data_IF_666028207663
#
_entry.id   IF_666028207663
#
_cell.length_a   1.000
_cell.length_b   1.000
_cell.length_c   1.000
_cell.angle_alpha   90.00
_cell.angle_beta   90.00
_cell.angle_gamma   90.00
#
_symmetry.space_group_name_H-M   'P 1'
#
loop_
_entity.id
_entity.type
_entity.pdbx_description
1 polymer ?
#
# COMPACT_ATOMS: atom_id res chain seq x y z
N UNK A 1 23.16 -22.28 -5.20
CA UNK A 1 22.33 -21.48 -4.73
C UNK A 1 23.24 -20.62 -3.59
N UNK A 2 23.62 -19.51 -3.24
CA UNK A 2 24.05 -18.48 -3.29
C UNK A 2 22.50 -17.57 -2.25
N UNK A 3 23.09 -17.62 -0.83
CA UNK A 3 21.99 -16.45 -0.01
C UNK A 3 22.78 -15.82 0.29
N UNK A 4 22.58 -14.59 -0.35
CA UNK A 4 23.32 -13.42 0.38
C UNK A 4 22.82 -12.50 1.06
N UNK A 5 22.91 -12.64 2.79
CA UNK A 5 22.33 -12.28 3.95
C UNK A 5 22.53 -11.10 4.03
N UNK A 6 23.34 -9.88 2.80
CA UNK A 6 23.67 -8.44 3.34
C UNK A 6 22.65 -7.98 1.97
N UNK A 7 21.72 -8.80 1.40
CA UNK A 7 21.26 -8.20 0.59
C UNK A 7 19.98 -7.44 1.22
N UNK A 8 20.08 -6.43 0.79
CA UNK A 8 18.58 -5.59 1.79
C UNK A 8 17.51 -6.19 1.20
N UNK A 9 16.31 -6.12 1.99
CA UNK A 9 14.94 -6.31 1.66
C UNK A 9 14.65 -4.81 0.53
N UNK A 10 13.64 -5.06 0.20
CA UNK A 10 13.10 -4.13 -1.21
C UNK A 10 12.89 -2.69 -0.14
N UNK A 11 12.48 -1.67 -0.61
CA UNK A 11 12.25 -0.66 0.44
C UNK A 11 12.17 0.42 -0.95
N UNK A 12 11.66 1.93 -0.27
CA UNK A 12 11.28 2.95 -1.02
C UNK A 12 11.70 4.20 -0.10
N UNK A 13 12.55 5.16 -0.58
CA UNK A 13 12.90 6.74 -0.22
C UNK A 13 12.05 7.18 0.26
N UNK A 14 11.42 7.78 1.31
CA UNK A 14 10.56 8.80 1.44
C UNK A 14 11.46 10.05 2.13
N UNK A 15 10.94 11.23 1.21
CA UNK A 15 11.45 12.46 1.48
C UNK A 15 11.02 13.45 2.30
N UNK A 16 11.78 14.29 3.42
CA UNK A 16 10.56 14.71 4.19
C UNK A 16 11.83 16.32 4.68
N UNK A 17 11.62 16.99 3.90
CA UNK A 17 13.17 18.29 3.98
C UNK A 17 13.67 18.07 3.51
N UNK A 18 15.00 17.74 4.66
CA UNK A 18 15.91 17.13 4.64
C UNK A 18 16.57 16.10 4.83
N UNK A 19 15.63 15.27 5.66
CA UNK A 19 15.71 13.74 5.72
C UNK A 19 14.88 13.03 4.87
N UNK A 20 15.66 11.30 4.54
CA UNK A 20 14.99 10.63 3.69
C UNK A 20 14.85 9.17 5.07
N UNK A 21 14.15 8.94 4.55
CA UNK A 21 13.59 7.61 5.66
C UNK A 21 13.33 6.28 4.50
N UNK A 22 13.67 5.23 5.14
CA UNK A 22 13.60 3.84 4.32
C UNK A 22 12.55 2.91 4.64
N UNK A 23 11.39 3.16 3.96
CA UNK A 23 10.24 2.41 4.32
C UNK A 23 10.79 0.97 3.56
N UNK A 24 10.87 -0.32 4.24
CA UNK A 24 10.89 -1.41 3.86
C UNK A 24 9.40 -2.19 3.64
N UNK A 25 9.49 -2.75 2.76
CA UNK A 25 8.51 -4.24 1.91
C UNK A 25 8.60 -5.22 3.42
N UNK A 26 8.34 -5.03 4.21
CA UNK A 26 8.48 -6.23 5.58
C UNK A 26 7.00 -5.90 6.03
N UNK A 27 6.67 -7.13 7.00
CA UNK A 27 5.37 -7.28 6.98
C UNK A 27 4.96 -6.31 8.34
N UNK A 28 5.84 -5.53 9.26
CA UNK A 28 5.28 -4.44 9.83
C UNK A 28 4.82 -2.94 8.93
N UNK A 29 5.43 -3.00 7.60
CA UNK A 29 5.30 -1.44 7.12
C UNK A 29 3.75 -2.07 6.07
N UNK A 30 3.92 -2.87 5.71
CA UNK A 30 2.40 -3.93 4.86
C UNK A 30 1.06 -3.84 6.06
N UNK A 31 1.33 -4.08 6.89
CA UNK A 31 0.19 -4.25 8.03
C UNK A 31 -0.69 -2.50 7.94
N UNK A 32 0.90 -1.74 8.50
CA UNK A 32 0.28 -0.23 8.65
C UNK A 32 -0.30 0.08 7.15
N UNK A 33 -0.05 -0.11 5.98
CA UNK A 33 -0.78 -0.07 4.64
C UNK A 33 -1.92 -0.48 4.90
N UNK A 34 -1.84 -1.76 5.10
CA UNK A 34 -3.29 -3.03 4.93
C UNK A 34 -4.15 -2.14 5.79
N UNK A 35 -4.18 -1.94 7.31
CA UNK A 35 -4.79 -1.46 7.97
C UNK A 35 -5.32 -0.10 7.64
N UNK A 36 -4.32 0.54 7.17
CA UNK A 36 -5.11 2.27 6.52
C UNK A 36 -5.78 1.73 5.94
N UNK A 37 -5.83 1.05 4.52
CA UNK A 37 -6.61 0.83 3.26
C UNK A 37 -8.26 0.54 4.46
N UNK A 38 -7.87 -0.44 4.97
CA UNK A 38 -8.92 -1.27 5.50
C UNK A 38 -10.14 -0.08 6.66
N UNK A 39 -9.40 0.81 7.48
CA UNK A 39 -9.97 1.66 7.73
C UNK A 39 -10.55 2.87 7.10
N UNK A 40 -9.76 3.13 5.90
CA UNK A 40 -10.19 4.17 5.22
C UNK A 40 -11.79 3.97 4.24
N UNK A 41 -11.74 2.29 4.18
CA UNK A 41 -13.05 1.73 3.67
C UNK A 41 -13.58 2.05 4.74
N UNK A 42 -13.63 1.90 5.95
CA UNK A 42 -14.34 1.88 7.25
C UNK A 42 -15.14 3.28 7.02
N UNK A 43 -13.89 4.05 7.24
CA UNK A 43 -14.23 6.00 6.80
C UNK A 43 -15.42 5.71 5.80
N UNK A 44 -15.59 5.83 4.66
CA UNK A 44 -15.93 5.82 3.38
C UNK A 44 -17.45 5.32 3.59
N UNK A 45 -17.52 4.09 4.20
CA UNK A 45 -19.06 3.63 4.39
C UNK A 45 -19.48 4.47 5.96
N UNK A 46 -18.58 5.33 6.72
CA UNK A 46 -19.55 6.02 7.58
C UNK A 46 -19.99 7.71 7.05
N UNK A 47 -18.88 8.39 6.10
CA UNK A 47 -19.38 9.22 5.11
C UNK A 47 -20.48 9.02 4.47
N UNK A 48 -20.64 8.28 3.71
CA UNK A 48 -21.71 7.54 2.93
C UNK A 48 -23.04 7.47 3.57
N UNK A 49 -23.01 6.73 4.95
CA UNK A 49 -24.25 6.50 5.74
C UNK A 49 -24.22 8.15 6.60
N UNK A 50 -23.46 9.35 6.51
CA UNK A 50 -23.86 10.39 7.05
C UNK A 50 -24.12 10.91 5.42
N UNK A 51 -23.69 11.02 4.49
CA UNK A 51 -24.87 11.66 3.48
C UNK A 51 -26.30 10.90 3.38
N UNK A 52 -26.43 10.01 3.18
CA UNK A 52 -27.77 9.33 3.56
C UNK A 52 -28.78 9.88 4.66
N UNK A 53 -28.27 10.27 5.49
CA UNK A 53 -29.03 10.73 7.21
C UNK A 53 -28.93 12.06 6.53
N UNK A 54 -28.45 12.45 5.84
CA UNK A 54 -28.36 14.08 5.65
C UNK A 54 -29.77 14.66 4.43
N UNK A 55 -29.28 13.87 3.16
CA UNK A 55 -30.15 13.40 2.05
C UNK A 55 -31.34 12.95 2.54
N UNK A 56 -31.91 12.47 3.58
CA UNK A 56 -33.50 12.00 4.30
C UNK A 56 -34.45 12.70 4.98
N UNK A 57 -35.43 12.80 4.69
CA UNK A 57 -35.98 14.45 4.35
C UNK A 57 -37.12 13.96 5.47
N UNK A 58 -37.67 14.74 6.37
CA UNK A 58 -38.78 14.23 7.28
C UNK A 58 -39.88 13.46 7.38
N UNK A 59 -40.38 13.48 5.92
CA UNK A 59 -41.42 12.77 5.34
C UNK A 59 -41.40 11.41 5.05
N UNK A 60 -40.08 10.86 5.77
CA UNK A 60 -40.47 9.49 6.10
C UNK A 60 -40.50 8.15 5.12
N UNK A 61 -39.42 9.18 3.67
CA UNK A 61 -39.45 8.27 2.53
C UNK A 61 -38.33 6.89 2.55
N UNK A 62 -37.50 7.11 3.77
CA UNK A 62 -36.43 6.53 3.82
C UNK A 62 -36.22 5.84 4.80
N UNK A 63 -35.82 4.34 5.07
CA UNK A 63 -34.82 3.75 6.19
C UNK A 63 -34.26 4.13 7.43
N UNK A 64 -33.62 5.27 7.11
CA UNK A 64 -32.75 6.18 7.89
C UNK A 64 -33.29 7.20 8.57
N UNK A 65 -33.23 7.21 9.87
CA UNK A 65 -33.67 8.49 10.26
C UNK A 65 -32.52 9.78 9.79
N UNK A 66 -32.75 10.88 10.07
CA UNK A 66 -32.47 12.21 9.51
C UNK A 66 -32.15 12.79 10.75
N UNK A 67 -30.67 13.23 10.52
CA UNK A 67 -30.17 13.77 11.78
C UNK A 67 -30.45 15.33 12.21
N UNK A 68 -30.39 16.04 13.10
CA UNK A 68 -30.38 17.09 13.46
C UNK A 68 -28.89 17.92 13.17
N UNK A 69 -29.34 19.51 13.09
CA UNK A 69 -28.17 19.58 12.20
C UNK A 69 -26.67 20.02 13.81
N UNK A 70 -26.87 19.56 14.88
CA UNK A 70 -26.29 19.54 16.01
C UNK A 70 -25.55 18.08 15.70
N UNK A 71 -26.46 17.27 15.62
CA UNK A 71 -25.99 15.98 15.59
C UNK A 71 -25.02 15.86 14.35
N UNK A 72 -25.25 16.47 13.02
CA UNK A 72 -25.17 16.01 12.07
C UNK A 72 -23.49 16.92 12.14
N UNK A 73 -23.04 18.17 13.00
CA UNK A 73 -22.34 18.63 12.98
C UNK A 73 -21.03 17.58 13.95
N UNK A 74 -21.48 17.38 14.85
CA UNK A 74 -20.71 16.43 16.07
C UNK A 74 -20.10 15.39 15.29
N UNK A 75 -21.41 14.65 14.64
CA UNK A 75 -20.41 13.12 13.62
C UNK A 75 -20.05 13.37 12.42
N UNK A 76 -19.82 14.68 11.68
CA UNK A 76 -18.79 15.21 10.75
C UNK A 76 -17.35 15.41 11.67
N UNK A 77 -17.61 16.30 12.82
CA UNK A 77 -16.25 16.58 13.59
C UNK A 77 -15.51 15.23 13.77
N UNK A 78 -16.28 14.32 14.42
CA UNK A 78 -16.28 12.96 15.23
C UNK A 78 -15.09 12.45 14.32
N UNK A 79 -16.02 12.18 12.70
CA UNK A 79 -15.50 11.42 11.62
C UNK A 79 -14.12 12.45 11.16
N UNK A 80 -14.01 13.55 10.79
CA UNK A 80 -12.89 14.19 10.46
C UNK A 80 -11.61 13.95 11.56
N UNK A 81 -11.87 13.98 12.57
CA UNK A 81 -11.33 13.93 13.91
C UNK A 81 -9.62 12.15 13.92
N UNK A 82 -11.72 11.34 13.69
CA UNK A 82 -10.88 9.83 13.35
C UNK A 82 -9.94 9.54 12.18
N UNK A 83 -10.38 10.46 10.96
CA UNK A 83 -9.83 10.25 9.80
C UNK A 83 -8.12 10.86 10.07
N UNK A 84 -7.90 11.90 10.87
CA UNK A 84 -6.72 13.27 10.89
C UNK A 84 -5.92 11.78 11.81
N UNK A 85 -6.44 11.29 12.68
CA UNK A 85 -5.67 10.91 13.79
C UNK A 85 -4.78 9.14 13.35
N UNK A 86 -6.36 8.54 12.42
CA UNK A 86 -5.61 7.60 11.64
C UNK A 86 -4.50 7.55 10.58
N UNK A 87 -4.50 8.60 9.51
CA UNK A 87 -3.28 9.24 9.14
C UNK A 87 -2.21 9.38 9.43
N UNK A 88 -2.33 10.61 9.83
CA UNK A 88 -0.96 11.05 11.01
C UNK A 88 -0.18 10.07 11.68
N UNK A 89 -0.83 9.10 12.47
CA UNK A 89 -0.75 7.62 13.35
C UNK A 89 0.07 6.49 12.19
N UNK A 90 -0.35 6.44 10.72
CA UNK A 90 0.67 6.11 10.23
C UNK A 90 1.06 6.10 9.00
N UNK A 91 1.47 7.61 9.27
CA UNK A 91 3.00 8.30 8.85
C UNK A 91 3.82 7.88 10.11
N UNK A 92 3.82 8.09 11.20
CA UNK A 92 4.57 8.05 12.16
C UNK A 92 4.85 6.86 12.55
N UNK A 93 4.36 5.80 12.24
CA UNK A 93 4.46 3.99 12.11
C UNK A 93 5.13 3.92 10.91
N UNK A 94 5.32 4.43 9.92
CA UNK A 94 5.86 3.76 8.76
C UNK A 94 7.33 4.58 9.00
N UNK A 95 7.10 5.95 9.14
CA UNK A 95 8.48 6.44 9.05
C UNK A 95 9.60 6.21 10.43
N UNK A 96 8.61 5.44 11.52
CA UNK A 96 9.46 5.27 12.82
C UNK A 96 9.49 6.23 13.56
N UNK A 97 9.02 7.55 13.38
CA UNK A 97 9.32 8.76 13.74
C UNK A 97 8.14 9.44 14.72
N UNK A 98 7.61 9.77 16.17
CA UNK A 98 6.47 10.24 16.27
C UNK A 98 6.27 11.72 16.12
N UNK A 99 4.92 12.39 15.57
CA UNK A 99 4.84 13.46 15.32
C UNK A 99 5.12 13.86 14.02
N UNK A 100 5.55 13.26 13.20
CA UNK A 100 5.99 13.68 12.01
C UNK A 100 4.70 13.30 11.12
N UNK A 101 3.62 12.50 11.08
CA UNK A 101 2.41 12.41 10.52
C UNK A 101 1.47 13.85 10.90
N UNK A 102 1.77 14.59 11.78
CA UNK A 102 1.12 15.56 12.11
C UNK A 102 1.91 16.94 11.62
N UNK A 103 3.25 16.78 11.36
CA UNK A 103 4.28 18.09 10.66
C UNK A 103 3.60 17.89 9.53
N UNK A 104 3.35 16.50 8.68
CA UNK A 104 3.34 16.43 7.39
C UNK A 104 1.32 16.86 7.37
N UNK A 105 0.56 16.94 8.32
CA UNK A 105 -0.93 16.91 7.79
C UNK A 105 -0.92 18.39 8.27
N UNK A 106 0.42 19.63 9.07
CA UNK A 106 0.52 21.02 8.73
C UNK A 106 1.04 21.58 7.19
N UNK A 107 1.95 21.13 7.35
CA UNK A 107 2.83 21.21 5.95
C UNK A 107 1.93 21.02 4.53
N UNK A 108 1.01 20.19 4.73
CA UNK A 108 -0.29 19.98 3.26
C UNK A 108 -1.02 20.76 3.94
N UNK A 109 -1.47 21.87 4.92
CA UNK A 109 -2.36 22.71 4.95
C UNK A 109 -3.85 21.87 5.60
N UNK A 110 -3.47 20.80 6.57
CA UNK A 110 -4.04 20.66 7.22
C UNK A 110 -5.33 19.29 6.23
N UNK A 111 -5.04 18.94 5.16
CA UNK A 111 -5.81 18.11 3.87
C UNK A 111 -5.23 16.40 4.41
N UNK A 112 -6.06 15.62 4.92
CA UNK A 112 -6.22 14.09 5.15
C UNK A 112 -6.20 13.28 4.02
N UNK A 113 -6.62 14.08 3.21
CA UNK A 113 -7.22 13.40 1.42
C UNK A 113 -5.12 13.48 1.07
N UNK A 114 -4.81 14.65 1.08
CA UNK A 114 -3.27 14.68 0.39
C UNK A 114 -2.64 13.77 1.21
N UNK A 115 -2.30 13.41 2.41
CA UNK A 115 -1.73 12.62 3.21
C UNK A 115 -2.19 11.02 2.51
N UNK A 116 -3.59 10.57 2.61
CA UNK A 116 -4.01 9.61 1.93
C UNK A 116 -3.18 9.28 0.32
N UNK A 117 -3.65 10.55 -0.19
CA UNK A 117 -2.74 9.80 -1.61
C UNK A 117 -1.43 9.74 -1.68
N UNK A 118 -0.83 9.92 -0.56
CA UNK A 118 0.58 10.32 -0.33
C UNK A 118 0.72 8.64 0.18
N UNK A 119 0.33 8.27 1.16
CA UNK A 119 0.28 6.76 1.83
C UNK A 119 -0.19 5.84 0.74
N UNK A 120 -0.91 6.10 -0.24
CA UNK A 120 -1.05 5.25 -1.44
C UNK A 120 -0.05 5.37 -2.37
N UNK A 121 1.01 6.14 -2.56
CA UNK A 121 2.04 6.13 -3.14
C UNK A 121 3.31 5.59 -3.14
N UNK A 122 3.23 5.55 -1.57
CA UNK A 122 4.50 4.64 -1.12
C UNK A 122 3.85 3.43 -1.22
N UNK A 123 2.57 2.74 -0.72
CA UNK A 123 2.40 1.49 -0.82
C UNK A 123 2.69 0.86 -2.31
N UNK A 124 2.24 1.67 -3.35
CA UNK A 124 2.02 1.36 -4.73
C UNK A 124 3.34 1.06 -5.06
N UNK A 125 4.53 1.95 -4.69
CA UNK A 125 5.92 1.70 -4.74
C UNK A 125 6.49 1.23 -4.31
N UNK A 126 6.05 0.32 -3.08
CA UNK A 126 6.47 -0.73 -2.06
C UNK A 126 6.05 -2.07 -3.14
N UNK A 127 5.11 -1.88 -3.39
CA UNK A 127 4.52 -3.19 -3.82
C UNK A 127 5.08 -3.16 -5.33
N UNK A 128 5.57 -2.53 -6.04
CA UNK A 128 6.48 -1.89 -7.31
C UNK A 128 7.91 -3.14 -6.63
N UNK A 129 8.49 -2.61 -6.17
CA UNK A 129 9.36 -3.07 -5.55
C UNK A 129 9.82 -4.65 -4.81
N UNK A 130 9.18 -4.99 -4.52
CA UNK A 130 8.58 -6.29 -3.91
C UNK A 130 8.34 -7.06 -5.05
N UNK A 131 7.52 -6.76 -6.06
CA UNK A 131 7.31 -7.64 -7.10
C UNK A 131 8.58 -7.55 -8.11
N UNK A 132 9.67 -6.34 -8.23
CA UNK A 132 10.79 -6.59 -9.11
C UNK A 132 11.49 -7.83 -8.89
N UNK A 133 11.88 -7.48 -6.87
CA UNK A 133 12.66 -8.45 -5.63
C UNK A 133 12.27 -10.02 -6.05
N UNK A 134 11.06 -10.05 -6.06
CA UNK A 134 10.88 -11.20 -6.31
C UNK A 134 11.09 -12.29 -7.50
N UNK A 135 10.77 -11.31 -8.78
CA UNK A 135 11.06 -11.54 -9.69
C UNK A 135 12.72 -11.91 -10.52
N UNK A 136 13.55 -11.03 -9.57
CA UNK A 136 15.16 -11.14 -9.38
C UNK A 136 15.26 -12.64 -9.17
N UNK A 137 14.63 -13.13 -7.87
CA UNK A 137 14.58 -13.88 -7.17
C UNK A 137 14.31 -15.83 -7.76
N UNK A 138 13.65 -15.42 -8.83
CA UNK A 138 12.82 -16.38 -9.24
C UNK A 138 13.73 -16.76 -10.42
N UNK A 139 14.29 -15.74 -10.95
CA UNK A 139 15.36 -15.48 -11.99
C UNK A 139 16.53 -15.76 -11.82
N UNK A 140 17.17 -16.18 -10.54
CA UNK A 140 18.11 -16.26 -9.90
C UNK A 140 17.85 -17.90 -9.60
N UNK A 141 16.88 -18.11 -9.48
CA UNK A 141 16.53 -19.98 -9.16
C UNK A 141 16.36 -20.55 -10.18
N UNK A 142 15.71 -20.01 -11.26
CA UNK A 142 15.79 -20.69 -13.01
C UNK A 142 17.21 -20.92 -13.37
N UNK A 143 18.24 -19.93 -13.14
CA UNK A 143 19.60 -20.15 -14.03
C UNK A 143 20.48 -20.71 -13.01
N UNK A 144 20.07 -21.10 -11.41
CA UNK A 144 20.72 -21.85 -10.95
C UNK A 144 19.68 -23.29 -10.89
N UNK A 145 19.13 -24.11 -10.97
CA UNK A 145 18.74 -25.06 -11.28
C UNK A 145 17.91 -25.06 -12.45
N UNK A 146 18.30 -25.11 -14.11
CA UNK A 146 17.99 -25.17 -15.43
C UNK A 146 16.96 -26.61 -15.39
N UNK A 147 15.49 -27.05 -15.27
CA UNK A 147 14.80 -27.60 -15.76
C UNK A 147 15.28 -28.24 -16.52
N UNK A 148 15.54 -30.32 -16.38
CA UNK A 148 16.10 -30.94 -17.72
C UNK A 148 15.70 -30.47 -18.78
N UNK A 149 14.23 -30.54 -18.75
CA UNK A 149 13.42 -29.97 -20.16
C UNK A 149 13.84 -29.41 -21.21
N UNK A 150 15.06 -28.18 -20.89
CA UNK A 150 15.70 -27.40 -21.92
C UNK A 150 17.04 -28.34 -22.22
N UNK A 151 17.56 -29.06 -21.22
CA UNK A 151 18.85 -29.77 -21.37
C UNK A 151 18.99 -31.07 -22.95
N UNK A 152 17.65 -31.52 -22.83
CA UNK A 152 17.09 -32.41 -24.01
C UNK A 152 16.44 -31.98 -25.11
N UNK A 153 16.43 -30.78 -24.74
CA UNK A 153 15.26 -29.95 -26.19
C UNK A 153 17.32 -29.74 -27.27
N UNK A 154 17.88 -28.93 -26.24
CA UNK A 154 19.31 -28.68 -27.63
C UNK A 154 20.12 -30.35 -27.58
N UNK A 155 20.18 -31.02 -26.85
CA UNK A 155 20.26 -32.68 -27.14
C UNK A 155 20.04 -33.62 -28.33
N UNK A 156 18.45 -33.10 -28.32
CA UNK A 156 17.47 -33.45 -29.46
C UNK A 156 17.70 -32.65 -30.66
N UNK A 157 18.50 -31.29 -30.34
CA UNK A 157 18.43 -30.61 -31.97
C UNK A 157 20.04 -31.14 -32.15
N UNK A 158 20.98 -31.51 -31.87
CA UNK A 158 22.16 -31.57 -32.21
C UNK A 158 22.39 -32.79 -32.47
N UNK A 159 21.56 -34.15 -32.13
CA UNK A 159 21.39 -35.16 -32.34
C UNK A 159 20.73 -35.83 -33.46
N UNK A 160 19.75 -34.64 -34.24
CA UNK A 160 18.75 -34.16 -35.29
C UNK A 160 19.90 -33.48 -36.76
N UNK A 161 20.81 -32.97 -36.14
CA UNK A 161 21.95 -32.37 -37.37
C UNK A 161 22.80 -33.14 -37.79
N UNK A 162 23.38 -34.18 -37.47
CA UNK A 162 24.42 -35.02 -37.28
C UNK A 162 23.46 -36.43 -38.07
N UNK A 163 22.51 -36.46 -38.13
CA UNK A 163 21.78 -37.50 -39.25
C UNK A 163 21.45 -37.04 -40.59
N UNK A 164 21.13 -36.07 -41.21
CA UNK A 164 21.21 -35.68 -42.23
C UNK A 164 22.09 -34.97 -42.93
N UNK A 165 23.71 -35.60 -42.34
CA UNK A 165 24.73 -35.17 -42.95
C UNK A 165 25.86 -36.54 -43.62
N UNK A 166 25.02 -38.03 -43.75
CA UNK A 166 25.20 -38.96 -44.46
C UNK A 166 24.51 -39.14 -45.34
#
# INVERSE_FOLDING_TARGET
MIIDLNEKAPHVDVKLGNKTYQVFANDKNTQVLDDFVSLYTGYQGKATELAKRFEATEDGSGDVKPLSPEEYKQFATELANDLKETVTKSFDKLLGEDGVGEHLWKLQNESTEHLEQLLGQIQDALTGEQKKYEQKKADQFKQAYPTHQAQNRAERRSKNKNKNQK
#
